data_IF_315028566852
#
_entry.id   IF_315028566852
#
_cell.length_a   1.000
_cell.length_b   1.000
_cell.length_c   1.000
_cell.angle_alpha   90.00
_cell.angle_beta   90.00
_cell.angle_gamma   90.00
#
_symmetry.space_group_name_H-M   'P 1'
#
loop_
_entity.id
_entity.type
_entity.pdbx_description
1 polymer ?
#
# COMPACT_ATOMS: atom_id res chain seq x y z
N UNK A 1 -13.42 9.08 11.45
CA UNK A 1 -12.21 9.87 10.81
C UNK A 1 -11.35 9.15 11.63
N UNK A 2 -10.64 7.86 11.38
CA UNK A 2 -9.29 7.49 11.97
C UNK A 2 -8.44 6.93 10.69
N UNK A 3 -7.44 6.71 11.44
CA UNK A 3 -6.47 6.26 10.31
C UNK A 3 -5.77 4.69 11.54
N UNK A 4 -5.24 3.83 10.59
CA UNK A 4 -5.19 2.89 11.92
C UNK A 4 -3.93 1.90 10.76
N UNK A 5 -2.81 1.43 11.56
CA UNK A 5 -1.63 0.31 10.87
C UNK A 5 -2.30 -0.81 9.93
N UNK A 6 -1.83 -1.14 9.08
CA UNK A 6 -2.25 -1.82 7.78
C UNK A 6 -2.25 -3.15 8.11
N UNK A 7 -3.61 -3.90 8.35
CA UNK A 7 -3.18 -5.72 8.56
C UNK A 7 -4.15 -6.16 7.26
N UNK A 8 -4.06 -8.02 7.51
CA UNK A 8 -4.36 -8.31 6.39
C UNK A 8 -5.60 -8.16 6.25
N UNK A 9 -6.54 -7.75 6.99
CA UNK A 9 -8.07 -7.33 6.60
C UNK A 9 -8.31 -5.89 6.02
N UNK A 10 -6.91 -5.52 5.60
CA UNK A 10 -7.58 -4.22 4.85
C UNK A 10 -7.48 -4.17 3.56
N UNK A 11 -6.99 -5.55 3.18
CA UNK A 11 -6.40 -5.05 1.61
C UNK A 11 -7.66 -5.35 0.40
N UNK A 12 -8.31 -5.83 0.95
CA UNK A 12 -9.70 -5.84 0.11
C UNK A 12 -10.51 -4.80 -0.26
N UNK A 13 -10.19 -3.35 0.84
CA UNK A 13 -10.88 -2.17 0.62
C UNK A 13 -9.67 -1.19 0.12
N UNK A 14 -8.71 -1.39 0.18
CA UNK A 14 -7.05 -1.04 -0.43
C UNK A 14 -7.33 -1.35 -2.01
N UNK A 15 -7.66 -2.40 -2.37
CA UNK A 15 -7.70 -2.57 -3.47
C UNK A 15 -8.97 -2.11 -4.82
N UNK A 16 -9.97 -1.74 -3.86
CA UNK A 16 -11.21 -1.34 -4.25
C UNK A 16 -10.51 -0.05 -4.46
N UNK A 17 -10.24 0.68 -3.69
CA UNK A 17 -10.03 2.31 -3.55
C UNK A 17 -8.64 2.47 -4.59
N UNK A 18 -7.53 1.25 -4.70
CA UNK A 18 -6.11 1.73 -5.79
C UNK A 18 -7.52 1.25 -7.23
N UNK A 19 -8.18 0.80 -7.35
CA UNK A 19 -8.73 0.33 -8.99
C UNK A 19 -9.73 1.63 -9.51
N UNK A 20 -10.24 2.40 -8.48
CA UNK A 20 -11.06 3.38 -8.08
C UNK A 20 -10.18 4.71 -8.37
N UNK A 21 -8.99 5.16 -7.50
CA UNK A 21 -7.93 6.12 -7.77
C UNK A 21 -7.05 6.08 -9.10
N UNK A 22 -6.68 5.11 -9.86
CA UNK A 22 -5.68 4.71 -10.86
C UNK A 22 -6.30 4.60 -11.99
N UNK A 23 -7.05 5.39 -12.73
CA UNK A 23 -8.01 5.36 -13.97
C UNK A 23 -6.89 5.63 -15.15
N UNK A 24 -5.88 6.27 -15.27
CA UNK A 24 -4.61 6.17 -16.71
C UNK A 24 -3.66 5.19 -16.42
N UNK A 25 -3.05 4.68 -15.41
CA UNK A 25 -2.24 3.88 -14.95
C UNK A 25 -2.49 2.28 -14.41
N UNK A 26 -2.15 1.41 -15.02
CA UNK A 26 -2.13 0.19 -14.45
C UNK A 26 -1.77 0.26 -12.84
N UNK A 27 -2.29 -0.32 -12.29
CA UNK A 27 -2.25 -0.31 -10.68
C UNK A 27 -1.43 -1.33 -10.56
N UNK A 28 -0.71 -1.36 -9.31
CA UNK A 28 0.15 -2.34 -8.91
C UNK A 28 -0.49 -3.47 -8.23
N UNK A 29 0.07 -4.75 -8.45
CA UNK A 29 -0.47 -5.80 -8.02
C UNK A 29 -0.47 -5.91 -6.25
N UNK A 30 -1.28 -6.59 -6.06
CA UNK A 30 -1.41 -7.34 -4.69
C UNK A 30 -0.32 -7.70 -4.04
N UNK A 31 0.70 -8.15 -4.28
CA UNK A 31 2.18 -8.94 -4.64
C UNK A 31 2.83 -7.86 -4.07
N UNK A 32 2.77 -6.79 -4.49
CA UNK A 32 3.79 -5.84 -5.13
C UNK A 32 3.39 -4.58 -3.58
N UNK A 33 2.22 -4.43 -4.01
CA UNK A 33 1.63 -3.36 -2.41
C UNK A 33 2.19 -4.39 -0.68
N UNK A 34 1.70 -5.87 -1.08
CA UNK A 34 1.93 -6.63 0.15
C UNK A 34 3.20 -6.94 0.35
N UNK A 35 4.23 -6.67 -0.59
CA UNK A 35 5.65 -6.61 -0.22
C UNK A 35 6.25 -5.25 0.46
N UNK A 36 5.74 -4.39 -0.16
CA UNK A 36 5.88 -2.82 0.50
C UNK A 36 5.37 -2.41 1.92
N UNK A 37 4.02 -3.38 2.12
CA UNK A 37 3.69 -2.96 3.77
C UNK A 37 5.13 -3.76 4.30
N UNK A 38 4.95 -5.74 3.61
CA UNK A 38 5.81 -6.16 4.36
C UNK A 38 7.28 -6.08 5.10
N UNK A 39 8.06 -5.11 4.16
CA UNK A 39 8.99 -4.35 4.91
C UNK A 39 9.10 -3.02 5.62
N UNK A 40 7.98 -2.94 6.12
CA UNK A 40 8.15 -1.82 6.66
C UNK A 40 6.62 -1.77 7.41
N UNK A 41 5.90 -2.75 8.11
CA UNK A 41 4.42 -2.33 8.37
C UNK A 41 4.17 -1.25 9.53
N UNK A 42 5.00 -0.75 10.38
CA UNK A 42 4.92 0.13 10.97
C UNK A 42 4.65 1.76 10.44
N UNK A 43 4.97 1.63 9.31
CA UNK A 43 5.45 3.10 8.37
C UNK A 43 4.27 2.99 7.52
N UNK A 44 3.44 2.02 7.54
CA UNK A 44 1.69 1.80 6.86
C UNK A 44 0.52 2.07 7.08
N UNK A 45 -0.81 2.58 6.92
CA UNK A 45 -1.48 3.39 7.49
C UNK A 45 -2.64 3.28 6.32
N UNK A 46 -3.93 3.01 6.84
CA UNK A 46 -5.23 2.86 6.12
C UNK A 46 -5.96 4.11 6.77
N UNK A 47 -6.80 4.73 6.37
CA UNK A 47 -7.41 5.71 6.66
C UNK A 47 -8.69 5.78 6.44
N UNK A 48 -10.33 5.51 7.57
CA UNK A 48 -11.17 5.05 6.92
C UNK A 48 -12.21 6.56 7.76
N UNK A 49 -13.00 7.14 6.73
CA UNK A 49 -14.19 8.19 6.92
C UNK A 49 -15.47 7.02 7.09
N UNK A 50 -16.32 7.31 7.56
CA UNK A 50 -17.28 6.29 8.01
C UNK A 50 -17.07 4.63 7.66
N UNK A 51 -17.74 4.34 6.59
CA UNK A 51 -17.59 2.58 6.41
C UNK A 51 -16.57 2.21 5.58
N UNK A 52 -15.85 2.79 5.28
CA UNK A 52 -14.92 2.62 3.71
C UNK A 52 -13.19 3.60 3.89
N UNK A 53 -12.62 1.91 3.60
CA UNK A 53 -10.90 3.09 3.42
C UNK A 53 -11.17 4.05 2.28
N UNK A 54 -10.69 5.59 2.91
CA UNK A 54 -11.08 6.66 1.65
C UNK A 54 -9.45 6.69 1.53
N UNK A 55 -8.30 6.44 1.90
CA UNK A 55 -6.76 6.47 1.56
C UNK A 55 -6.09 5.40 2.74
N UNK A 56 -5.12 5.30 1.81
CA UNK A 56 -3.79 4.44 2.38
C UNK A 56 -2.52 5.09 2.08
N UNK A 57 -1.65 4.79 2.73
CA UNK A 57 -0.44 5.21 2.50
C UNK A 57 0.32 3.79 2.61
N UNK A 58 1.55 3.59 1.97
CA UNK A 58 2.66 2.25 1.55
C UNK A 58 3.73 3.06 1.72
N UNK A 59 4.53 2.91 2.77
CA UNK A 59 6.04 3.50 2.92
C UNK A 59 7.35 2.61 3.31
N UNK A 60 8.24 2.38 2.72
CA UNK A 60 9.50 2.06 3.41
C UNK A 60 10.97 2.35 3.39
N UNK A 61 12.02 2.10 3.85
CA UNK A 61 13.42 2.90 3.45
C UNK A 61 13.35 2.21 2.27
N UNK A 62 13.85 2.70 1.59
CA UNK A 62 15.06 2.33 0.21
C UNK A 62 16.37 2.67 0.83
N UNK A 63 17.11 1.98 0.00
CA UNK A 63 18.79 2.04 0.81
C UNK A 63 19.69 2.44 -0.62
N UNK A 64 19.63 2.10 -1.78
CA UNK A 64 19.92 2.77 -2.69
C UNK A 64 19.91 3.68 -3.22
N UNK A 65 21.05 4.10 -4.42
CA UNK A 65 20.97 5.42 -4.50
C UNK A 65 20.34 5.84 -5.83
N UNK A 66 19.14 5.25 -6.43
CA UNK A 66 17.80 5.15 -7.37
C UNK A 66 16.95 4.48 -6.33
N UNK A 67 16.23 5.70 -6.41
CA UNK A 67 14.20 5.23 -6.07
C UNK A 67 14.07 4.00 -7.14
N UNK A 68 13.26 2.91 -6.10
CA UNK A 68 13.48 1.95 -6.88
C UNK A 68 11.90 1.58 -7.49
N UNK A 69 11.52 0.77 -8.63
CA UNK A 69 10.59 0.84 -9.87
C UNK A 69 9.32 0.55 -8.82
N UNK A 70 7.98 1.33 -9.47
CA UNK A 70 6.74 1.20 -8.93
C UNK A 70 6.59 -0.22 -8.85
N UNK A 71 6.87 -1.35 -10.17
CA UNK A 71 7.13 -2.44 -9.79
C UNK A 71 7.69 -3.20 -9.41
N UNK A 72 8.41 -3.16 -8.56
CA UNK A 72 9.55 -3.95 -7.78
C UNK A 72 8.94 -4.55 -6.89
N UNK A 73 8.73 -5.84 -7.17
CA UNK A 73 8.55 -7.22 -6.01
C UNK A 73 10.02 -7.09 -4.80
N UNK A 74 9.24 -6.86 -3.69
CA UNK A 74 10.95 -6.91 -2.49
C UNK A 74 10.12 -8.47 -1.95
N UNK A 75 11.85 -8.74 -1.85
CA UNK A 75 11.61 -10.26 -1.12
C UNK A 75 12.03 -9.82 0.12
N UNK A 76 10.99 -11.28 1.30
CA UNK A 76 11.09 -10.93 2.63
C UNK A 76 12.90 -11.13 3.03
N UNK A 77 13.56 -10.29 3.74
CA UNK A 77 14.17 -10.63 4.34
C UNK A 77 14.21 -11.63 5.72
#
# INVERSE_FOLDING_TARGET
MTYYAIEDASWPEILTLQNQAYHDVAPETVDILKSKWMRSPKSCFAFKQHRAVDAYLLAHPWYDEKPPSLFTLYQSN
#
